data_IF_552511566610
#
_entry.id   IF_552511566610
#
_cell.length_a   1.000
_cell.length_b   1.000
_cell.length_c   1.000
_cell.angle_alpha   90.00
_cell.angle_beta   90.00
_cell.angle_gamma   90.00
#
_symmetry.space_group_name_H-M   'P 1'
#
loop_
_entity.id
_entity.type
_entity.pdbx_description
1 polymer ?
#
# COMPACT_ATOMS: atom_id res chain seq x y z
N UNK A 1 31.35 30.40 56.75
CA UNK A 1 30.64 30.12 58.23
C UNK A 1 29.73 30.88 58.60
N UNK A 2 28.94 29.28 59.10
CA UNK A 2 28.13 29.11 60.36
C UNK A 2 26.70 30.36 59.99
N UNK A 3 25.73 29.26 60.59
CA UNK A 3 24.03 29.87 60.79
C UNK A 3 23.10 29.82 60.17
N UNK A 4 21.82 29.57 59.92
CA UNK A 4 21.04 28.28 60.90
C UNK A 4 19.41 28.27 60.63
N UNK A 5 18.84 27.31 60.05
CA UNK A 5 17.96 26.68 60.59
C UNK A 5 17.02 27.04 61.23
N UNK A 6 15.28 26.82 60.76
CA UNK A 6 14.32 26.01 61.18
C UNK A 6 13.23 26.15 60.22
N UNK A 7 12.43 25.22 59.80
CA UNK A 7 11.94 23.45 60.63
C UNK A 7 10.80 23.20 59.17
N UNK A 8 11.57 21.81 59.87
CA UNK A 8 10.79 20.42 59.73
C UNK A 8 10.52 19.77 61.15
N UNK A 9 9.36 18.96 61.07
CA UNK A 9 9.80 17.84 61.72
C UNK A 9 9.00 16.58 60.77
N UNK A 10 10.56 15.45 60.86
CA UNK A 10 10.57 14.64 61.54
C UNK A 10 9.66 13.66 62.05
N UNK A 11 10.53 12.04 62.36
CA UNK A 11 9.72 10.50 62.76
C UNK A 11 8.81 9.60 62.20
N UNK A 12 8.98 8.60 61.97
CA UNK A 12 10.09 7.58 62.36
C UNK A 12 10.67 6.46 61.39
N UNK A 13 11.57 5.74 61.94
CA UNK A 13 11.95 4.55 61.26
C UNK A 13 11.92 3.41 63.04
N UNK A 14 11.03 1.94 62.66
CA UNK A 14 11.19 0.32 63.42
C UNK A 14 10.71 -0.61 62.32
N UNK A 15 11.81 -1.40 62.35
CA UNK A 15 11.58 -2.83 62.05
C UNK A 15 10.62 -3.48 62.68
N UNK A 16 9.91 -4.50 61.70
CA UNK A 16 10.15 -5.49 62.59
C UNK A 16 9.56 -6.79 61.58
N UNK A 17 10.38 -8.19 61.48
CA UNK A 17 10.52 -9.33 60.61
C UNK A 17 8.97 -9.74 61.21
N UNK A 18 8.11 -11.17 60.48
CA UNK A 18 8.89 -12.18 59.95
C UNK A 18 7.68 -12.95 59.44
N UNK A 19 8.08 -13.13 58.29
CA UNK A 19 7.48 -14.50 57.74
C UNK A 19 5.83 -15.25 57.57
N UNK A 20 4.93 -14.83 56.51
CA UNK A 20 3.80 -15.98 56.10
C UNK A 20 4.96 -16.34 54.63
N UNK A 21 4.86 -17.83 54.20
CA UNK A 21 5.46 -17.66 52.60
C UNK A 21 4.55 -18.94 52.56
N UNK A 22 4.20 -19.04 50.78
CA UNK A 22 3.26 -19.64 50.02
C UNK A 22 2.50 -18.76 49.01
N UNK A 23 3.07 -18.56 47.47
CA UNK A 23 1.71 -18.76 46.84
C UNK A 23 2.51 -18.59 44.92
N UNK A 24 3.92 -20.07 45.41
CA UNK A 24 4.55 -19.77 44.21
C UNK A 24 3.89 -20.43 42.90
N UNK A 25 2.38 -20.64 42.94
CA UNK A 25 1.48 -21.04 41.71
C UNK A 25 0.51 -19.71 41.33
N UNK A 26 0.94 -18.70 41.23
CA UNK A 26 0.33 -17.67 40.74
C UNK A 26 1.05 -17.07 39.72
N UNK A 27 2.51 -17.40 39.74
CA UNK A 27 3.56 -16.43 38.72
C UNK A 27 3.25 -17.47 37.41
N UNK A 28 3.78 -18.79 37.23
CA UNK A 28 3.71 -19.63 36.47
C UNK A 28 2.74 -19.75 35.32
N UNK A 29 1.72 -19.43 36.21
CA UNK A 29 0.15 -19.25 34.82
C UNK A 29 0.14 -18.70 34.44
N UNK A 30 0.52 -17.12 34.84
CA UNK A 30 0.70 -15.78 33.70
C UNK A 30 1.70 -16.13 32.89
N UNK A 31 3.30 -16.58 33.39
CA UNK A 31 3.76 -16.78 32.20
C UNK A 31 3.91 -18.01 31.14
N UNK A 32 3.26 -18.74 31.73
CA UNK A 32 2.76 -19.99 30.94
C UNK A 32 1.38 -19.79 29.78
N UNK A 33 0.78 -18.42 30.05
CA UNK A 33 -0.45 -17.57 29.55
C UNK A 33 -0.06 -16.97 28.73
N UNK A 34 1.19 -16.11 28.82
CA UNK A 34 2.01 -15.38 28.06
C UNK A 34 2.68 -16.07 26.99
N UNK A 35 3.75 -16.93 27.47
CA UNK A 35 4.50 -17.84 26.55
C UNK A 35 3.43 -18.67 25.41
N UNK A 36 2.28 -19.23 26.17
CA UNK A 36 1.61 -20.23 25.10
C UNK A 36 0.59 -18.82 23.99
N UNK A 37 0.65 -17.44 24.33
CA UNK A 37 -0.07 -17.04 23.62
C UNK A 37 0.98 -15.85 22.45
N UNK A 38 2.33 -16.52 23.06
CA UNK A 38 3.41 -16.03 21.67
C UNK A 38 3.67 -16.85 20.61
N UNK A 39 2.94 -18.00 21.21
CA UNK A 39 3.26 -19.83 20.23
C UNK A 39 1.86 -20.13 19.63
N UNK A 40 1.63 -18.99 18.96
CA UNK A 40 -0.02 -19.44 17.89
C UNK A 40 0.08 -18.20 17.03
N UNK A 41 0.48 -17.88 16.09
CA UNK A 41 -0.10 -16.92 14.69
C UNK A 41 0.91 -17.26 13.78
N UNK A 42 1.89 -18.51 13.33
CA UNK A 42 2.53 -18.73 12.97
C UNK A 42 2.04 -18.77 11.20
N UNK A 43 2.11 -17.80 10.50
CA UNK A 43 1.77 -17.22 8.94
C UNK A 43 1.55 -18.94 8.20
N UNK A 44 0.50 -19.49 7.39
CA UNK A 44 1.02 -20.95 6.57
C UNK A 44 2.25 -20.67 6.03
N UNK A 45 2.40 -18.88 5.34
CA UNK A 45 3.61 -18.48 4.55
C UNK A 45 3.82 -17.18 5.24
N UNK A 46 5.24 -17.37 4.36
CA UNK A 46 6.30 -15.95 4.90
C UNK A 46 5.64 -15.55 3.58
N UNK A 47 5.68 -13.50 3.80
CA UNK A 47 5.65 -12.72 3.27
C UNK A 47 6.84 -11.98 2.82
N UNK A 48 7.47 -11.55 1.46
CA UNK A 48 8.24 -10.82 1.32
C UNK A 48 7.84 -9.83 0.36
N UNK A 49 7.47 -8.16 1.01
CA UNK A 49 7.64 -7.17 -0.25
C UNK A 49 8.23 -6.67 -1.00
N UNK A 50 8.37 -6.77 -1.92
CA UNK A 50 8.91 -6.48 -2.91
C UNK A 50 9.05 -4.80 -3.55
N UNK A 51 8.88 -4.11 -2.36
CA UNK A 51 8.56 -2.56 -2.54
C UNK A 51 8.92 -1.77 -1.81
N UNK A 52 9.85 -0.91 -2.44
CA UNK A 52 9.71 0.63 -1.56
C UNK A 52 9.09 1.63 -0.45
N UNK A 53 7.56 1.35 -1.09
CA UNK A 53 6.52 2.04 -0.90
C UNK A 53 5.82 2.30 0.42
N UNK A 54 5.78 3.15 1.30
CA UNK A 54 5.35 3.07 2.16
C UNK A 54 3.61 2.61 2.54
N UNK A 55 2.92 3.21 1.62
CA UNK A 55 1.14 3.08 1.47
C UNK A 55 1.15 1.33 1.06
N UNK A 56 2.36 0.75 0.11
CA UNK A 56 2.03 -0.76 0.21
C UNK A 56 2.56 -1.71 1.52
N UNK A 57 3.27 -1.00 1.85
CA UNK A 57 3.73 -1.49 3.51
C UNK A 57 2.39 -1.53 4.44
N UNK A 58 1.72 -0.29 4.57
CA UNK A 58 0.30 -0.28 5.22
C UNK A 58 -0.85 -1.14 4.79
N UNK A 59 -0.76 -1.12 3.76
CA UNK A 59 -2.05 -2.39 3.15
C UNK A 59 -1.48 -3.32 3.51
N UNK A 60 -0.60 -4.41 3.28
CA UNK A 60 -0.70 -5.42 3.77
C UNK A 60 -0.16 -5.55 5.18
N UNK A 61 0.20 -4.48 5.87
CA UNK A 61 0.23 -4.84 7.73
C UNK A 61 -1.22 -4.53 7.77
N UNK A 62 -2.13 -3.62 7.19
CA UNK A 62 -3.41 -3.79 7.28
C UNK A 62 -4.43 -5.09 6.88
N UNK A 63 -3.84 -5.73 6.26
CA UNK A 63 -4.47 -7.23 5.73
C UNK A 63 -3.92 -7.97 6.56
N UNK A 64 -3.39 -8.03 8.16
CA UNK A 64 -2.95 -8.74 8.83
C UNK A 64 -1.65 -10.11 8.55
N UNK A 65 -0.66 -9.76 7.53
CA UNK A 65 0.40 -10.24 7.30
C UNK A 65 0.99 -9.30 7.65
N UNK A 66 2.11 -10.78 8.42
CA UNK A 66 3.41 -10.39 8.73
C UNK A 66 4.47 -10.69 7.46
N UNK A 67 5.16 -9.44 7.13
CA UNK A 67 6.03 -9.70 6.29
C UNK A 67 7.78 -8.85 6.45
N UNK A 68 8.68 -9.96 5.22
CA UNK A 68 9.89 -8.76 5.27
C UNK A 68 9.91 -7.49 3.89
N UNK A 69 10.59 -6.93 4.45
CA UNK A 69 10.42 -5.71 2.90
C UNK A 69 12.29 -6.14 1.91
N UNK A 70 11.92 -6.71 1.14
CA UNK A 70 13.42 -6.45 0.20
C UNK A 70 13.09 -5.53 -1.60
N UNK A 71 13.71 -4.63 -1.12
CA UNK A 71 13.94 -3.62 -2.89
C UNK A 71 14.62 -4.44 -3.51
N UNK A 72 13.81 -4.31 -4.88
CA UNK A 72 14.76 -4.36 -6.28
C UNK A 72 16.00 -3.00 -6.49
N UNK A 73 16.98 -2.94 -6.79
CA UNK A 73 17.72 -2.20 -7.06
C UNK A 73 17.61 -1.97 -9.03
N UNK A 74 16.81 -1.31 -9.39
CA UNK A 74 16.51 -1.69 -10.76
C UNK A 74 16.26 -0.67 -11.72
N UNK A 75 17.40 -0.47 -12.93
CA UNK A 75 16.47 1.10 -13.30
C UNK A 75 15.62 1.10 -13.94
N UNK A 76 14.36 1.64 -13.07
CA UNK A 76 13.11 1.30 -14.13
C UNK A 76 12.78 2.40 -14.89
N UNK A 77 13.76 3.29 -15.34
CA UNK A 77 13.62 4.37 -16.76
C UNK A 77 14.12 3.57 -17.88
N UNK A 78 15.12 2.14 -17.61
CA UNK A 78 15.76 1.78 -18.81
C UNK A 78 14.37 0.90 -19.44
N UNK A 79 13.40 0.70 -18.80
CA UNK A 79 12.34 -0.75 -19.48
C UNK A 79 11.36 0.58 -19.62
N UNK A 80 10.77 0.15 -20.63
CA UNK A 80 10.40 0.84 -21.34
C UNK A 80 9.18 0.51 -22.44
N UNK A 81 7.80 0.69 -22.19
CA UNK A 81 6.62 0.18 -23.53
C UNK A 81 5.49 1.20 -23.57
N UNK A 82 5.24 0.82 -25.05
CA UNK A 82 4.42 2.20 -25.27
C UNK A 82 2.79 2.20 -24.61
N UNK A 83 2.82 1.12 -24.23
CA UNK A 83 1.26 0.36 -23.04
C UNK A 83 1.80 0.69 -22.32
N UNK A 84 0.82 1.05 -21.53
CA UNK A 84 1.08 1.49 -19.44
C UNK A 84 0.85 0.44 -18.81
N UNK A 85 0.12 -1.06 -19.85
CA UNK A 85 -0.25 -2.05 -19.00
C UNK A 85 1.10 -2.79 -19.23
N UNK A 86 1.53 -3.05 -20.32
CA UNK A 86 2.90 -3.60 -20.70
C UNK A 86 4.24 -3.17 -19.47
N UNK A 87 4.02 -1.77 -19.62
CA UNK A 87 4.81 -1.20 -18.57
C UNK A 87 4.88 -1.12 -17.55
N UNK A 88 3.59 -1.45 -16.48
CA UNK A 88 3.78 -1.71 -14.94
C UNK A 88 3.83 -3.14 -15.01
N UNK A 89 3.17 -4.08 -15.63
CA UNK A 89 3.52 -5.38 -16.17
C UNK A 89 5.42 -5.69 -16.04
N UNK A 90 5.57 -5.10 -17.02
CA UNK A 90 7.53 -5.51 -17.42
C UNK A 90 8.16 -4.97 -16.07
N UNK A 91 8.03 -3.82 -15.45
CA UNK A 91 8.55 -2.98 -13.94
C UNK A 91 8.54 -4.07 -12.95
N UNK A 92 6.93 -4.93 -12.57
CA UNK A 92 7.01 -5.82 -11.71
C UNK A 92 7.55 -6.85 -11.73
N UNK A 93 7.62 -6.80 -12.91
CA UNK A 93 8.76 -8.58 -13.51
C UNK A 93 9.94 -8.37 -13.18
N UNK A 94 10.30 -7.81 -13.49
CA UNK A 94 11.79 -6.97 -13.67
C UNK A 94 12.26 -6.84 -12.07
N UNK A 95 11.40 -6.42 -10.80
CA UNK A 95 11.70 -5.95 -9.49
C UNK A 95 11.64 -7.48 -8.94
N UNK A 96 10.53 -8.84 -9.74
CA UNK A 96 10.61 -9.62 -8.91
C UNK A 96 11.94 -10.58 -9.27
N UNK A 97 12.21 -10.93 -10.17
CA UNK A 97 13.29 -11.40 -10.57
C UNK A 97 14.64 -10.30 -9.83
N UNK A 98 14.83 -9.13 -9.83
CA UNK A 98 16.11 -8.91 -8.96
C UNK A 98 16.09 -9.59 -7.89
N UNK A 99 15.33 -9.32 -7.61
CA UNK A 99 15.04 -9.63 -6.07
C UNK A 99 14.86 -11.59 -5.93
N UNK A 100 14.70 -12.06 -6.88
CA UNK A 100 14.57 -13.39 -6.95
C UNK A 100 16.33 -14.17 -7.02
N UNK A 101 17.33 -13.30 -7.73
CA UNK A 101 19.10 -13.17 -8.18
C UNK A 101 19.43 -12.87 -6.52
N UNK A 102 19.28 -11.76 -6.15
CA UNK A 102 19.55 -11.52 -4.41
C UNK A 102 19.36 -12.75 -3.73
N UNK A 103 17.96 -13.34 -4.23
CA UNK A 103 18.27 -14.76 -2.77
C UNK A 103 18.54 -15.50 -3.35
N UNK A 104 18.65 -16.25 -4.52
CA UNK A 104 20.29 -16.89 -5.16
C UNK A 104 21.27 -17.26 -4.94
N UNK A 105 21.76 -16.34 -4.92
CA UNK A 105 23.41 -15.55 -4.21
C UNK A 105 23.14 -16.22 -2.61
N UNK A 106 22.20 -16.08 -1.42
CA UNK A 106 22.61 -17.08 -0.75
C UNK A 106 22.19 -18.60 -0.51
N UNK A 107 23.33 -19.21 -0.64
CA UNK A 107 22.77 -20.95 -0.30
C UNK A 107 21.88 -21.30 0.63
N UNK A 108 20.81 -21.17 0.13
CA UNK A 108 19.62 -21.60 0.86
C UNK A 108 18.41 -22.54 0.17
N UNK A 109 19.15 -23.81 -0.22
CA UNK A 109 18.64 -25.15 -0.25
C UNK A 109 18.35 -25.64 1.15
N UNK A 110 17.92 -24.63 1.83
CA UNK A 110 17.55 -25.06 2.90
C UNK A 110 15.58 -25.52 2.58
N UNK A 111 15.33 -26.92 3.24
CA UNK A 111 13.91 -27.15 3.39
C UNK A 111 13.64 -26.11 3.88
N UNK A 112 12.65 -24.63 3.32
CA UNK A 112 11.94 -23.71 4.04
C UNK A 112 10.88 -24.43 4.90
N UNK A 113 10.27 -25.02 5.90
CA UNK A 113 9.46 -25.03 6.83
C UNK A 113 8.05 -24.55 5.86
N UNK A 114 8.11 -23.87 5.60
CA UNK A 114 6.92 -23.15 5.23
C UNK A 114 6.77 -22.12 3.68
N UNK A 115 5.93 -22.21 3.22
CA UNK A 115 5.77 -21.78 1.93
C UNK A 115 6.74 -20.19 1.80
N UNK A 116 7.63 -19.20 1.19
CA UNK A 116 7.67 -17.77 1.00
C UNK A 116 6.85 -17.42 -0.53
N UNK A 117 6.33 -16.44 -0.51
CA UNK A 117 5.67 -15.63 -1.36
C UNK A 117 6.52 -14.15 -1.88
N UNK A 118 6.45 -13.68 -2.79
CA UNK A 118 6.96 -12.70 -2.89
C UNK A 118 5.53 -11.96 -4.08
N UNK A 119 5.63 -10.52 -3.15
CA UNK A 119 4.48 -9.55 -3.53
C UNK A 119 5.78 -8.68 -4.25
N UNK A 120 5.39 -8.13 -5.73
CA UNK A 120 5.84 -7.25 -6.92
C UNK A 120 4.64 -6.49 -7.13
N UNK A 121 4.89 -4.83 -7.13
CA UNK A 121 4.04 -4.28 -8.19
C UNK A 121 4.78 -2.85 -8.51
N UNK A 122 3.55 -2.54 -9.56
CA UNK A 122 4.20 -0.93 -10.40
C UNK A 122 2.86 -0.55 -10.37
N UNK A 123 2.84 1.07 -10.76
CA UNK A 123 1.69 1.84 -10.44
C UNK A 123 2.09 3.01 -11.07
N UNK A 124 1.30 3.40 -12.69
CA UNK A 124 1.51 4.70 -13.24
C UNK A 124 0.32 5.17 -13.35
N UNK A 125 -0.02 6.29 -13.76
CA UNK A 125 -0.93 7.44 -13.75
C UNK A 125 -0.82 7.28 -15.44
N UNK A 126 -2.36 7.40 -15.96
CA UNK A 126 -2.35 8.07 -17.46
C UNK A 126 -3.51 9.48 -17.04
N UNK A 127 -3.06 10.49 -18.43
CA UNK A 127 -3.94 11.23 -18.55
C UNK A 127 -3.42 12.26 -19.82
N UNK A 128 -4.91 12.22 -20.69
CA UNK A 128 -4.46 12.91 -22.07
C UNK A 128 -3.51 11.90 -22.93
N UNK A 129 -3.50 11.25 -22.80
CA UNK A 129 -2.53 9.49 -23.41
C UNK A 129 -1.16 9.50 -23.19
N UNK A 130 -1.02 10.32 -22.03
CA UNK A 130 0.58 10.72 -21.43
C UNK A 130 0.61 9.51 -20.27
N UNK A 131 1.77 8.67 -19.80
CA UNK A 131 2.25 7.85 -18.93
C UNK A 131 2.64 8.76 -17.79
N UNK A 132 2.44 9.26 -16.89
CA UNK A 132 3.34 9.33 -15.66
C UNK A 132 3.33 8.58 -14.66
N UNK A 133 4.40 8.46 -14.63
CA UNK A 133 5.42 7.30 -13.34
C UNK A 133 5.78 8.44 -11.89
N UNK A 134 6.71 8.00 -11.16
CA UNK A 134 6.67 8.94 -10.60
C UNK A 134 7.89 9.99 -10.81
N UNK A 135 7.51 11.67 -10.64
CA UNK A 135 8.81 12.43 -10.91
C UNK A 135 10.50 12.56 -10.71
N UNK A 136 10.91 12.63 -11.03
CA UNK A 136 12.04 12.94 -11.02
C UNK A 136 12.50 14.53 -10.08
N UNK A 137 11.78 15.02 -10.47
CA UNK A 137 12.25 16.60 -9.71
C UNK A 137 11.00 17.51 -10.03
N UNK A 138 10.94 18.94 -9.17
CA UNK A 138 9.93 19.51 -9.16
C UNK A 138 8.84 20.13 -10.68
N UNK A 139 10.03 20.15 -11.85
CA UNK A 139 9.79 20.39 -13.11
C UNK A 139 8.41 19.27 -13.72
N UNK A 140 9.17 18.02 -13.77
CA UNK A 140 8.11 17.19 -14.13
C UNK A 140 6.88 17.12 -12.88
N UNK A 141 6.87 17.14 -11.77
CA UNK A 141 5.94 16.80 -10.74
C UNK A 141 4.90 18.54 -11.30
N UNK A 142 5.07 19.51 -11.19
CA UNK A 142 4.70 20.42 -11.90
C UNK A 142 4.22 20.29 -13.45
N UNK A 143 4.29 19.21 -14.23
CA UNK A 143 3.97 19.29 -15.34
C UNK A 143 3.02 17.86 -15.28
N UNK A 144 3.21 17.24 -14.64
CA UNK A 144 1.94 16.01 -14.58
C UNK A 144 0.47 16.73 -13.79
N UNK A 145 1.06 17.18 -12.84
CA UNK A 145 -0.23 18.25 -11.54
C UNK A 145 -0.68 18.54 -12.73
N UNK A 146 -0.08 19.83 -13.73
CA UNK A 146 -0.92 20.59 -14.72
C UNK A 146 -1.57 19.81 -15.47
N UNK A 147 -1.24 18.89 -16.13
CA UNK A 147 -1.48 17.73 -16.80
C UNK A 147 -3.34 16.85 -16.27
N UNK A 148 -3.50 17.04 -14.94
CA UNK A 148 -4.38 16.80 -14.58
C UNK A 148 -5.68 17.61 -14.54
N UNK A 149 -5.47 19.09 -14.64
CA UNK A 149 -6.35 20.22 -14.32
C UNK A 149 -7.54 20.64 -15.30
N UNK A 150 -8.41 20.18 -14.67
CA UNK A 150 -9.72 19.97 -15.20
C UNK A 150 -10.33 18.71 -16.26
N UNK A 151 -9.26 17.71 -15.87
CA UNK A 151 -9.28 16.43 -16.83
C UNK A 151 -9.53 15.56 -16.23
N UNK A 152 -9.75 13.96 -16.78
CA UNK A 152 -10.18 12.88 -16.13
C UNK A 152 -8.27 12.31 -16.05
N UNK A 153 -8.25 11.35 -15.53
CA UNK A 153 -6.82 10.87 -14.88
C UNK A 153 -7.20 9.14 -14.60
N UNK A 154 -6.48 8.25 -15.26
CA UNK A 154 -7.07 6.35 -14.43
C UNK A 154 -5.13 6.52 -14.07
N UNK A 155 -5.41 5.20 -13.06
CA UNK A 155 -3.82 4.63 -12.78
C UNK A 155 -4.26 3.07 -13.21
N UNK A 156 -2.91 3.07 -13.88
CA UNK A 156 -2.86 1.41 -14.51
C UNK A 156 -1.75 1.18 -13.60
N UNK A 157 -2.12 -0.81 -12.98
CA UNK A 157 -1.67 -1.22 -12.05
C UNK A 157 -1.21 -2.59 -12.37
N UNK A 158 -0.53 -3.28 -11.87
CA UNK A 158 0.07 -4.20 -12.10
C UNK A 158 0.51 -5.16 -10.71
N UNK A 159 -0.15 -6.10 -9.90
CA UNK A 159 0.47 -7.09 -9.22
C UNK A 159 1.02 -8.29 -9.12
N UNK A 160 2.07 -8.65 -8.98
CA UNK A 160 2.54 -10.12 -8.85
C UNK A 160 2.77 -10.76 -8.17
N UNK A 161 2.62 -12.19 -7.74
CA UNK A 161 2.52 -13.04 -6.85
C UNK A 161 3.72 -14.07 -7.28
N UNK A 162 4.41 -14.14 -6.59
CA UNK A 162 5.44 -15.21 -6.84
C UNK A 162 5.83 -16.13 -5.32
N UNK A 163 5.69 -17.70 -5.61
CA UNK A 163 6.26 -18.27 -4.84
C UNK A 163 7.38 -18.70 -4.52
N UNK A 164 8.52 -18.77 -4.22
CA UNK A 164 9.67 -18.31 -4.38
C UNK A 164 10.19 -20.05 -3.88
N UNK A 165 9.16 -21.09 -3.20
CA UNK A 165 9.56 -21.96 -3.32
C UNK A 165 8.95 -22.82 -3.81
N UNK A 166 8.59 -23.00 -4.72
CA UNK A 166 8.04 -23.99 -6.20
C UNK A 166 7.98 -23.32 -7.30
N UNK A 167 8.74 -21.83 -7.32
CA UNK A 167 8.53 -20.56 -9.05
C UNK A 167 7.19 -20.68 -9.17
N UNK A 168 5.89 -20.85 -8.79
CA UNK A 168 5.25 -20.12 -9.42
C UNK A 168 4.67 -18.83 -9.33
N UNK A 169 4.03 -18.20 -10.07
CA UNK A 169 3.44 -16.96 -10.13
C UNK A 169 2.27 -17.07 -11.17
N UNK A 170 1.55 -15.74 -10.43
CA UNK A 170 0.77 -15.03 -11.16
C UNK A 170 0.18 -13.54 -11.01
N UNK A 171 0.01 -12.88 -12.21
CA UNK A 171 0.10 -11.49 -11.79
C UNK A 171 -1.21 -10.75 -12.48
N UNK A 172 -2.18 -9.92 -12.02
CA UNK A 172 -3.31 -9.25 -12.46
C UNK A 172 -2.85 -7.70 -12.51
N UNK A 173 -4.01 -7.20 -13.06
CA UNK A 173 -4.01 -5.97 -13.93
C UNK A 173 -5.00 -4.95 -12.89
N UNK A 174 -4.90 -4.27 -12.00
CA UNK A 174 -6.04 -3.02 -11.43
C UNK A 174 -6.15 -1.82 -12.59
N UNK A 175 -6.58 -1.73 -13.50
CA UNK A 175 -7.23 -1.02 -15.02
C UNK A 175 -8.33 -1.17 -15.17
N UNK A 176 -9.00 0.30 -15.37
CA UNK A 176 -10.39 0.20 -16.51
C UNK A 176 -10.40 -0.52 -17.04
N UNK A 177 -11.01 -1.56 -17.11
CA UNK A 177 -11.51 -2.32 -18.30
C UNK A 177 -12.30 -1.39 -19.24
N UNK A 178 -11.47 -1.05 -20.33
CA UNK A 178 -12.16 -0.16 -21.33
C UNK A 178 -13.26 -1.68 -21.48
N UNK A 179 -14.50 -1.14 -20.74
CA UNK A 179 -15.86 -1.62 -21.99
C UNK A 179 -16.33 -1.48 -23.00
N UNK A 180 -15.64 -2.05 -23.84
CA UNK A 180 -15.44 -1.76 -25.26
C UNK A 180 -15.85 -0.20 -25.28
N UNK A 181 -15.04 0.94 -25.90
CA UNK A 181 -14.59 1.30 -26.57
C UNK A 181 -15.34 0.83 -28.50
N UNK A 182 -16.35 0.25 -28.04
CA UNK A 182 -17.29 -0.21 -29.77
C UNK A 182 -17.53 1.01 -30.22
N UNK A 183 -17.22 1.92 -31.20
CA UNK A 183 -18.03 2.73 -31.88
C UNK A 183 -19.19 2.33 -32.13
N UNK A 184 -20.15 2.38 -31.60
CA UNK A 184 -21.58 2.32 -31.66
C UNK A 184 -22.84 3.58 -31.33
N UNK A 185 -23.21 4.23 -32.52
CA UNK A 185 -23.81 5.48 -32.06
C UNK A 185 -25.06 5.32 -31.79
N UNK A 186 -25.33 4.45 -30.01
CA UNK A 186 -26.92 4.59 -29.66
C UNK A 186 -26.60 5.26 -28.08
N UNK A 187 -26.84 6.14 -28.33
CA UNK A 187 -26.88 7.34 -26.96
C UNK A 187 -28.02 6.46 -26.08
N UNK A 188 -26.49 6.27 -24.85
CA UNK A 188 -26.68 5.70 -23.59
C UNK A 188 -26.47 7.42 -22.72
N UNK A 189 -27.47 8.54 -22.53
CA UNK A 189 -27.43 9.26 -21.77
C UNK A 189 -27.44 8.70 -20.14
N UNK A 190 -26.53 8.64 -19.09
CA UNK A 190 -26.42 8.55 -18.12
C UNK A 190 -26.62 9.42 -17.47
N UNK A 191 -28.23 9.99 -16.61
CA UNK A 191 -28.06 10.87 -15.84
C UNK A 191 -27.45 10.81 -14.44
N UNK A 192 -26.29 11.78 -14.41
CA UNK A 192 -25.26 11.47 -13.41
C UNK A 192 -25.41 12.55 -12.31
N UNK A 193 -26.78 12.67 -11.43
CA UNK A 193 -27.31 12.93 -10.41
C UNK A 193 -27.39 12.13 -9.29
N UNK A 194 -25.98 12.55 -8.48
CA UNK A 194 -26.07 12.19 -7.07
C UNK A 194 -25.02 12.58 -6.42
N UNK A 195 -25.80 13.43 -5.51
CA UNK A 195 -25.14 14.54 -4.63
C UNK A 195 -24.31 13.55 -3.36
N UNK A 196 -23.57 14.79 -3.29
CA UNK A 196 -22.53 14.75 -2.04
C UNK A 196 -23.01 15.17 -1.22
N UNK A 197 -23.78 14.55 0.07
CA UNK A 197 -24.34 15.32 1.06
C UNK A 197 -23.97 13.75 2.14
N UNK A 198 -22.86 14.71 2.98
CA UNK A 198 -22.91 14.05 4.59
C UNK A 198 -22.39 12.97 5.11
N UNK A 199 -21.58 12.85 5.98
CA UNK A 199 -21.25 12.10 7.12
C UNK A 199 -21.08 10.92 6.97
N UNK A 200 -21.52 9.78 5.87
CA UNK A 200 -21.44 8.27 5.66
C UNK A 200 -20.79 8.31 4.18
N UNK A 201 -19.65 7.65 4.12
CA UNK A 201 -19.63 6.67 3.13
C UNK A 201 -19.61 6.11 2.54
N UNK A 202 -21.30 5.89 2.12
CA UNK A 202 -22.24 4.70 2.11
C UNK A 202 -21.92 4.11 0.43
N UNK A 203 -21.15 2.72 0.80
CA UNK A 203 -21.48 1.86 -0.44
C UNK A 203 -22.29 1.38 -1.01
N UNK A 204 -22.76 1.35 -1.87
CA UNK A 204 -24.05 1.56 -2.72
C UNK A 204 -23.41 -0.30 -3.35
N UNK A 205 -24.11 -1.16 -2.22
CA UNK A 205 -24.17 -2.92 -2.96
C UNK A 205 -25.01 -2.94 -3.85
N UNK A 206 -24.80 -2.59 -5.09
CA UNK A 206 -25.72 -3.10 -6.57
C UNK A 206 -25.54 -4.17 -6.84
N UNK A 207 -26.84 -5.25 -6.56
CA UNK A 207 -26.72 -6.39 -7.14
C UNK A 207 -26.56 -7.12 -8.37
N UNK A 208 -25.83 -7.51 -9.03
CA UNK A 208 -25.16 -7.49 -10.65
C UNK A 208 -24.16 -7.06 -11.22
N UNK A 209 -22.79 -6.32 -10.13
CA UNK A 209 -21.52 -5.77 -10.30
C UNK A 209 -20.78 -6.19 -10.72
N UNK A 210 -20.35 -6.44 -12.28
CA UNK A 210 -19.21 -6.05 -12.44
C UNK A 210 -18.20 -5.31 -11.03
N UNK A 211 -17.48 -5.53 -10.36
CA UNK A 211 -16.77 -5.25 -9.37
C UNK A 211 -15.71 -4.04 -10.38
N UNK A 212 -15.46 -2.86 -10.28
CA UNK A 212 -14.65 -2.59 -11.00
C UNK A 212 -13.53 -2.24 -10.12
N UNK A 213 -12.81 -2.58 -10.48
CA UNK A 213 -11.66 -2.73 -9.86
C UNK A 213 -10.07 -1.55 -10.54
N UNK A 214 -10.67 -0.40 -10.41
CA UNK A 214 -10.08 0.39 -11.65
C UNK A 214 -10.07 1.96 -10.62
N UNK A 215 -8.81 2.41 -10.62
CA UNK A 215 -8.74 4.13 -10.24
C UNK A 215 -8.86 5.12 -11.21
N UNK A 216 -10.46 5.95 -11.67
CA UNK A 216 -10.90 6.90 -12.08
C UNK A 216 -10.87 8.26 -11.44
N UNK A 217 -10.04 9.36 -11.39
CA UNK A 217 -10.39 10.12 -11.02
C UNK A 217 -10.76 11.67 -12.27
N UNK A 218 -11.89 12.83 -11.79
CA UNK A 218 -11.61 13.54 -12.74
C UNK A 218 -11.48 14.93 -11.76
N UNK A 219 -10.36 15.56 -11.95
CA UNK A 219 -9.96 17.01 -11.87
C UNK A 219 -11.11 17.90 -11.85
N UNK A 220 -11.41 18.99 -10.77
CA UNK A 220 -11.26 20.39 -11.23
C UNK A 220 -10.00 21.11 -11.60
N UNK A 221 -10.57 22.20 -12.23
CA UNK A 221 -9.53 23.33 -12.40
C UNK A 221 -8.58 22.86 -10.95
N UNK A 222 -7.23 23.01 -11.01
CA UNK A 222 -6.01 23.26 -10.32
C UNK A 222 -5.31 24.18 -10.04
N UNK A 223 -5.31 24.85 -9.23
CA UNK A 223 -4.61 26.62 -9.52
C UNK A 223 -2.94 26.45 -9.34
N UNK A 224 -2.91 27.22 -10.25
CA UNK A 224 -0.98 27.53 -10.46
C UNK A 224 -0.51 27.65 -9.12
N UNK A 225 -0.88 28.33 -8.23
CA UNK A 225 -0.55 28.66 -6.80
C UNK A 225 -0.19 26.95 -5.77
N UNK A 226 -1.25 26.75 -6.14
CA UNK A 226 -1.86 25.15 -5.33
C UNK A 226 -0.17 24.40 -5.79
N UNK A 227 -0.17 24.14 -7.20
CA UNK A 227 1.14 23.36 -7.97
C UNK A 227 2.23 23.72 -7.54
N UNK A 228 2.21 24.85 -7.68
CA UNK A 228 3.67 25.47 -6.89
C UNK A 228 3.96 25.24 -5.17
N UNK A 229 3.02 25.28 -4.48
CA UNK A 229 2.93 24.70 -3.35
C UNK A 229 3.25 23.45 -2.89
N UNK A 230 2.88 22.47 -3.54
CA UNK A 230 2.52 21.53 -3.54
C UNK A 230 4.00 20.69 -4.29
N UNK A 231 4.50 21.38 -5.33
CA UNK A 231 5.84 20.77 -5.77
C UNK A 231 6.97 21.38 -4.53
N UNK A 232 6.71 22.43 -4.10
CA UNK A 232 8.01 22.92 -3.26
C UNK A 232 8.06 22.46 -2.01
N UNK A 233 7.13 21.97 -1.79
CA UNK A 233 6.94 21.14 -0.15
C UNK A 233 7.25 19.67 -0.27
N UNK A 234 7.60 18.90 -1.75
CA UNK A 234 8.07 17.76 -2.36
C UNK A 234 7.61 16.54 -1.68
N UNK A 235 7.09 16.35 -0.41
CA UNK A 235 6.38 15.51 0.11
C UNK A 235 4.91 14.62 -0.03
N UNK A 236 4.39 15.76 -1.26
CA UNK A 236 3.19 14.91 -2.06
C UNK A 236 3.67 14.80 -3.44
N UNK A 237 4.72 15.05 -4.02
CA UNK A 237 5.49 14.27 -5.05
C UNK A 237 5.97 12.95 -5.22
N UNK A 238 6.15 12.30 -4.24
CA UNK A 238 6.72 10.90 -4.47
C UNK A 238 5.70 9.79 -4.88
N UNK A 239 5.15 10.09 -5.43
CA UNK A 239 3.65 9.05 -5.93
C UNK A 239 3.94 8.82 -7.30
N UNK A 240 3.26 8.14 -7.95
CA UNK A 240 3.03 7.76 -9.51
C UNK A 240 2.17 9.53 -9.63
N UNK A 241 2.24 9.90 -10.81
CA UNK A 241 1.42 10.79 -11.17
C UNK A 241 2.37 12.06 -10.52
N UNK A 242 2.97 12.00 -9.02
CA UNK A 242 3.18 13.38 -8.71
C UNK A 242 2.15 13.94 -7.68
N UNK A 243 1.12 13.56 -7.45
CA UNK A 243 -0.30 13.87 -6.74
C UNK A 243 -0.48 12.98 -5.83
N UNK A 244 -0.21 12.94 -4.42
CA UNK A 244 -0.72 12.20 -3.82
C UNK A 244 -2.18 12.23 -3.11
N UNK A 245 -3.17 11.59 -4.07
CA UNK A 245 -4.75 12.00 -3.65
C UNK A 245 -5.26 12.04 -2.13
N UNK A 246 -4.06 11.01 -1.36
CA UNK A 246 -5.02 10.80 0.21
C UNK A 246 -4.37 12.18 1.25
N UNK A 247 -3.98 12.97 0.43
CA UNK A 247 -3.61 14.28 1.47
C UNK A 247 -4.99 15.37 0.97
N UNK A 248 -5.11 16.00 2.28
CA UNK A 248 -6.51 16.44 2.61
C UNK A 248 -7.01 17.85 1.26
N UNK A 249 -5.39 18.17 1.03
CA UNK A 249 -5.42 19.80 0.07
C UNK A 249 -6.08 19.61 -0.91
N UNK A 250 -5.66 18.19 -1.66
CA UNK A 250 -5.88 17.99 -3.20
C UNK A 250 -7.40 17.61 -3.38
N UNK A 251 -8.50 17.01 -1.67
CA UNK A 251 -9.41 16.65 -2.16
C UNK A 251 -10.56 17.79 -2.68
N UNK A 252 -10.42 19.24 -2.54
CA UNK A 252 -11.43 20.02 -3.25
C UNK A 252 -11.16 20.26 -4.96
N UNK A 253 -9.84 19.94 -5.05
CA UNK A 253 -10.07 19.15 -6.88
C UNK A 253 -9.88 18.37 -7.42
N UNK A 254 -10.91 17.28 -6.43
CA UNK A 254 -11.19 16.12 -7.11
C UNK A 254 -13.05 16.24 -7.08
N UNK A 255 -13.25 15.84 -8.40
CA UNK A 255 -14.15 16.13 -9.11
C UNK A 255 -15.45 14.69 -8.37
N UNK A 256 -14.96 14.16 -8.94
CA UNK A 256 -15.28 12.22 -8.62
C UNK A 256 -13.71 11.69 -8.74
N UNK A 257 -13.59 10.59 -7.91
CA UNK A 257 -13.36 9.23 -7.81
C UNK A 257 -14.08 8.25 -7.98
N UNK A 258 -13.44 7.30 -8.93
CA UNK A 258 -13.74 5.88 -9.10
C UNK A 258 -12.95 5.06 -8.44
N UNK A 259 -13.15 3.70 -7.77
CA UNK A 259 -12.08 2.86 -7.30
C UNK A 259 -11.75 3.00 -5.41
N UNK A 260 -11.09 2.26 -5.48
CA UNK A 260 -10.86 1.96 -4.03
C UNK A 260 -9.70 2.58 -3.65
N UNK A 261 -9.65 3.38 -2.31
CA UNK A 261 -7.90 4.01 -1.54
C UNK A 261 -6.85 2.91 -1.51
N UNK A 262 -6.78 1.73 -1.38
CA UNK A 262 -6.13 0.32 -2.07
C UNK A 262 -5.32 0.57 -3.57
N UNK A 263 -6.33 1.06 -4.41
CA UNK A 263 -6.02 1.25 -5.96
C UNK A 263 -5.34 2.61 -6.15
N UNK A 264 -5.58 3.69 -5.15
CA UNK A 264 -5.22 4.95 -5.51
C UNK A 264 -3.74 4.45 -4.76
N UNK A 265 -3.72 4.03 -3.22
CA UNK A 265 -2.58 4.01 -3.22
C UNK A 265 -1.49 2.64 -3.61
N UNK A 266 -1.89 2.21 -4.87
CA UNK A 266 -1.00 1.35 -5.51
C UNK A 266 -1.05 -0.27 -4.83
N UNK A 267 -1.49 -0.82 -4.56
CA UNK A 267 -1.63 -2.31 -3.86
C UNK A 267 -3.57 -3.03 -3.52
N UNK A 268 -4.39 -2.84 -4.53
CA UNK A 268 -5.44 -3.60 -4.69
C UNK A 268 -5.36 -4.50 -3.88
N UNK A 269 -5.81 -4.81 -2.27
CA UNK A 269 -6.02 -5.41 -1.34
C UNK A 269 -6.93 -7.11 -1.89
N UNK A 270 -8.51 -6.81 -2.81
CA UNK A 270 -9.03 -7.87 -3.04
C UNK A 270 -8.09 -8.70 -4.49
N UNK A 271 -7.63 -7.78 -4.99
CA UNK A 271 -6.89 -8.47 -6.16
C UNK A 271 -5.36 -9.08 -5.66
N UNK A 272 -4.83 -8.49 -4.86
CA UNK A 272 -3.35 -8.96 -4.04
C UNK A 272 -4.20 -10.30 -3.27
N UNK A 273 -5.28 -10.41 -2.66
CA UNK A 273 -5.72 -11.70 -1.59
C UNK A 273 -5.72 -12.77 -2.86
N UNK A 274 -6.45 -12.40 -4.00
CA UNK A 274 -7.11 -13.48 -4.94
C UNK A 274 -5.33 -14.10 -5.60
N UNK A 275 -4.80 -13.15 -6.12
CA UNK A 275 -3.19 -14.03 -6.87
C UNK A 275 -2.49 -14.46 -5.67
N UNK A 276 -2.53 -14.15 -4.12
CA UNK A 276 -2.08 -15.08 -3.01
C UNK A 276 -2.51 -16.43 -3.00
N UNK A 277 -4.01 -16.85 -2.76
CA UNK A 277 -4.76 -17.76 -3.33
C UNK A 277 -4.30 -18.67 -4.03
N UNK A 278 -4.47 -18.22 -5.44
CA UNK A 278 -3.94 -18.89 -6.51
C UNK A 278 -2.12 -18.63 -6.65
N UNK A 279 -1.50 -18.49 -5.88
CA UNK A 279 -0.10 -19.45 -6.12
C UNK A 279 0.25 -20.49 -4.55
N UNK A 280 -0.78 -20.39 -3.76
CA UNK A 280 -0.47 -21.28 -3.01
C UNK A 280 -1.67 -22.49 -3.03
N UNK A 281 -2.63 -22.26 -3.80
CA UNK A 281 -3.16 -23.21 -4.35
C UNK A 281 -2.97 -24.28 -5.35
N UNK A 282 -1.68 -23.47 -6.36
CA UNK A 282 -1.10 -23.97 -7.45
C UNK A 282 -0.26 -25.38 -7.08
N UNK A 283 -0.69 -26.37 -7.51
CA UNK A 283 -0.35 -27.96 -7.19
C UNK A 283 0.69 -27.98 -8.18
#
# INVERSE_FOLDING_TARGET
MLRSNRNQPAFTCLRSCRRFRNSESYSSAMSSAMASSMAKNSSPFKVVLGSSSPARREILADMGYGFTVMCADIDERAIRREKPEELVKALAEAKAEAIKLKLHGEDSAQERDQPTILITSDQVMVSKGMIRERPKGQEEAREFIKGYSGDKAFAVNYVLVTNLSNGASKGGWDIPELCGYAHSDDGCEFDLEFVLSSTEMNYTKSSNRCMFWFLQIYFHHIPEDFIQSVVKEGHMTCVAGGLKLTHPSVLPFIKQLIGTMDSVRGLPRELTERLIQEVLGAK
#
